data_IF_442958895928
#
_entry.id   IF_442958895928
#
_cell.length_a   1.000
_cell.length_b   1.000
_cell.length_c   1.000
_cell.angle_alpha   90.00
_cell.angle_beta   90.00
_cell.angle_gamma   90.00
#
_symmetry.space_group_name_H-M   'P 1'
#
loop_
_entity.id
_entity.type
_entity.pdbx_description
1 polymer ?
#
# COMPACT_ATOMS: atom_id res chain seq x y z
N UNK A 1 -27.70 49.56 -32.97
CA UNK A 1 -26.93 49.42 -31.99
C UNK A 1 -26.98 47.85 -31.30
N UNK A 2 -25.14 47.84 -31.31
CA UNK A 2 -24.95 46.61 -30.64
C UNK A 2 -24.34 46.31 -29.26
N UNK A 3 -24.82 46.16 -28.59
CA UNK A 3 -24.54 45.13 -27.40
C UNK A 3 -23.41 44.37 -27.59
N UNK A 4 -21.85 44.67 -26.95
CA UNK A 4 -20.66 43.92 -26.76
C UNK A 4 -21.01 42.82 -25.30
N UNK A 5 -21.32 41.51 -25.55
CA UNK A 5 -20.98 40.63 -24.42
C UNK A 5 -19.79 40.81 -24.20
N UNK A 6 -19.23 41.21 -22.99
CA UNK A 6 -17.95 40.63 -22.08
C UNK A 6 -17.71 39.14 -21.32
N UNK A 7 -16.91 38.63 -22.31
CA UNK A 7 -16.23 37.11 -21.86
C UNK A 7 -15.80 37.24 -20.48
N UNK A 8 -16.18 36.58 -19.60
CA UNK A 8 -15.97 36.48 -18.03
C UNK A 8 -14.32 35.43 -18.30
N UNK A 9 -13.00 36.08 -18.39
CA UNK A 9 -11.91 35.52 -17.78
C UNK A 9 -12.08 34.55 -16.82
N UNK A 10 -11.98 33.27 -17.52
CA UNK A 10 -11.48 31.89 -16.63
C UNK A 10 -10.45 32.03 -15.79
N UNK A 11 -10.34 33.19 -14.50
CA UNK A 11 -8.63 32.79 -13.99
C UNK A 11 -8.51 31.05 -13.84
N UNK A 12 -8.24 30.74 -14.53
CA UNK A 12 -7.18 29.36 -14.35
C UNK A 12 -6.34 29.33 -12.84
N UNK A 13 -6.96 28.82 -11.94
CA UNK A 13 -6.28 29.59 -10.60
C UNK A 13 -4.98 28.19 -10.71
N UNK A 14 -4.06 28.58 -11.27
CA UNK A 14 -2.64 27.41 -11.41
C UNK A 14 -2.43 27.12 -9.52
N UNK A 15 -2.83 26.25 -9.33
CA UNK A 15 -2.24 25.38 -8.28
C UNK A 15 -1.08 25.31 -8.22
N UNK A 16 -0.44 25.67 -7.20
CA UNK A 16 1.16 25.90 -7.17
C UNK A 16 2.08 24.03 -7.31
N UNK A 17 2.38 23.80 -8.23
CA UNK A 17 2.85 22.14 -8.12
C UNK A 17 3.66 22.09 -6.80
N UNK A 18 2.80 21.33 -5.94
CA UNK A 18 2.91 20.75 -4.93
C UNK A 18 3.43 19.66 -5.28
N UNK A 19 5.29 19.92 -5.08
CA UNK A 19 6.25 18.57 -5.43
C UNK A 19 6.10 17.93 -3.97
N UNK A 20 6.48 16.61 -4.01
CA UNK A 20 6.44 15.70 -2.48
C UNK A 20 7.60 16.38 -1.81
N UNK A 21 7.27 16.31 -0.85
CA UNK A 21 8.45 16.59 0.16
C UNK A 21 9.24 15.19 0.22
N UNK A 22 10.81 14.55 -0.71
CA UNK A 22 11.26 13.85 -0.11
C UNK A 22 12.70 13.71 0.80
N UNK A 23 11.97 12.55 2.11
CA UNK A 23 13.13 12.64 2.63
C UNK A 23 13.75 11.27 2.81
N UNK A 24 15.13 11.51 2.75
CA UNK A 24 16.10 10.69 2.95
C UNK A 24 16.11 9.71 4.17
N UNK A 25 16.27 8.56 4.51
CA UNK A 25 16.13 8.03 5.83
C UNK A 25 17.31 7.98 6.37
N UNK A 26 17.51 8.40 7.59
CA UNK A 26 18.75 8.06 8.64
C UNK A 26 18.22 7.76 9.65
N UNK A 27 19.41 6.44 10.18
CA UNK A 27 19.08 5.63 11.06
C UNK A 27 19.26 6.73 12.63
N UNK A 28 20.02 8.06 12.79
CA UNK A 28 20.02 8.53 13.73
C UNK A 28 18.66 9.66 13.74
N UNK A 29 18.15 9.81 13.19
CA UNK A 29 16.91 10.45 12.95
C UNK A 29 15.39 9.99 12.93
N UNK A 30 15.65 8.61 13.07
CA UNK A 30 14.71 7.36 12.41
C UNK A 30 13.41 7.56 13.30
N UNK A 31 13.25 7.72 14.60
CA UNK A 31 12.34 8.12 15.34
C UNK A 31 11.25 9.08 14.95
N UNK A 32 12.07 10.24 14.99
CA UNK A 32 11.36 11.67 14.47
C UNK A 32 11.05 11.73 12.80
N UNK A 33 11.44 11.11 12.02
CA UNK A 33 10.99 10.86 10.44
C UNK A 33 9.84 9.84 10.67
N UNK A 34 9.76 8.88 11.42
CA UNK A 34 8.69 7.90 11.78
C UNK A 34 7.30 8.87 12.02
N UNK A 35 7.66 9.91 13.32
CA UNK A 35 6.92 10.32 13.63
C UNK A 35 5.65 11.17 12.70
N UNK A 36 6.96 12.22 11.98
CA UNK A 36 6.17 13.25 10.91
C UNK A 36 5.42 12.45 10.05
N UNK A 37 5.66 10.86 9.24
CA UNK A 37 5.02 10.38 8.84
C UNK A 37 3.98 9.66 9.47
N UNK A 38 3.88 9.19 10.63
CA UNK A 38 2.48 9.05 11.78
C UNK A 38 1.72 10.22 11.15
N UNK A 39 2.39 11.36 11.58
CA UNK A 39 1.23 12.63 11.40
C UNK A 39 1.13 12.77 10.44
N UNK A 40 1.62 12.89 9.02
CA UNK A 40 1.03 12.73 7.46
C UNK A 40 0.18 11.82 7.69
N UNK A 41 0.08 10.29 7.63
CA UNK A 41 -0.93 9.42 7.80
C UNK A 41 -1.84 9.65 8.47
N UNK A 42 -1.64 9.97 9.45
CA UNK A 42 -3.23 10.78 10.60
C UNK A 42 -3.94 11.53 10.15
N UNK A 43 -3.42 12.33 9.40
CA UNK A 43 -4.07 13.27 8.85
C UNK A 43 -5.04 13.37 7.51
N UNK A 44 -5.01 11.89 7.29
CA UNK A 44 -5.70 11.34 6.15
C UNK A 44 -4.78 11.56 4.30
N UNK A 45 -3.60 11.75 4.66
CA UNK A 45 -2.94 11.51 3.67
C UNK A 45 -2.37 10.36 3.19
N UNK A 46 -1.69 10.30 2.20
CA UNK A 46 -0.83 9.16 1.51
C UNK A 46 0.74 9.46 1.23
N UNK A 47 1.50 8.64 2.35
CA UNK A 47 3.04 8.26 2.03
C UNK A 47 3.41 7.21 1.46
N UNK A 48 5.02 7.85 0.55
CA UNK A 48 5.45 6.52 0.30
C UNK A 48 6.50 5.86 0.78
N UNK A 49 7.20 4.78 0.64
CA UNK A 49 7.86 4.36 1.20
C UNK A 49 8.37 2.97 0.53
N UNK A 50 9.33 2.50 0.80
CA UNK A 50 10.16 1.44 -0.08
C UNK A 50 9.60 0.16 1.26
N UNK A 51 9.70 -1.31 0.42
CA UNK A 51 9.32 -2.54 1.00
C UNK A 51 10.18 -2.98 0.39
N UNK A 52 10.14 -4.54 0.54
CA UNK A 52 11.61 -5.66 0.47
C UNK A 52 10.93 -5.59 -1.57
N UNK A 53 10.23 -5.52 -1.71
CA UNK A 53 9.41 -5.75 -3.45
C UNK A 53 9.93 -4.24 -3.75
N UNK A 54 8.69 -3.29 -4.03
CA UNK A 54 9.04 -2.01 -5.29
C UNK A 54 8.68 -0.88 -3.69
N UNK A 55 8.47 0.15 -3.80
CA UNK A 55 8.02 1.39 -3.03
C UNK A 55 6.60 1.12 -3.17
N UNK A 56 5.95 0.97 -2.09
CA UNK A 56 4.20 0.94 -1.47
C UNK A 56 3.90 2.40 -0.86
N UNK A 57 2.34 2.60 -1.45
CA UNK A 57 1.43 3.43 -1.07
C UNK A 57 1.08 3.36 0.30
N UNK A 58 1.41 4.27 1.50
CA UNK A 58 0.93 3.93 2.71
C UNK A 58 -0.53 4.46 3.04
N UNK A 59 -1.08 4.31 3.70
CA UNK A 59 -2.55 5.25 4.15
C UNK A 59 -3.27 4.41 5.11
N UNK A 60 -3.99 5.36 6.08
CA UNK A 60 -4.89 4.87 7.27
C UNK A 60 -6.10 3.94 6.21
N UNK A 61 -5.94 2.56 6.30
CA UNK A 61 -7.05 2.12 5.32
C UNK A 61 -8.72 2.10 6.27
N UNK A 62 -8.43 2.85 7.48
CA UNK A 62 -9.84 2.81 8.07
C UNK A 62 -10.73 4.61 7.43
N UNK A 63 -9.11 4.76 7.14
CA UNK A 63 -9.68 7.08 6.54
C UNK A 63 -10.22 6.64 5.14
N UNK A 64 -11.89 6.41 5.10
CA UNK A 64 -12.36 6.64 3.66
C UNK A 64 -11.63 7.62 2.64
N UNK A 65 -11.15 8.81 2.92
CA UNK A 65 -10.90 9.87 2.12
C UNK A 65 -9.22 9.29 1.84
N UNK A 66 -8.30 9.10 2.64
CA UNK A 66 -7.18 8.97 2.55
C UNK A 66 -7.26 7.35 1.50
N UNK A 67 -8.14 6.80 1.95
CA UNK A 67 -8.91 4.54 0.63
C UNK A 67 -9.18 5.87 -0.45
N UNK A 68 -9.60 6.93 -0.68
CA UNK A 68 -10.27 7.32 -1.93
C UNK A 68 -9.09 8.06 -2.43
N UNK A 69 -7.84 8.61 -1.80
CA UNK A 69 -6.66 9.46 -2.33
C UNK A 69 -5.39 8.28 -2.84
N UNK A 70 -5.35 7.38 -2.50
CA UNK A 70 -4.71 6.24 -2.81
C UNK A 70 -5.47 5.39 -4.01
N UNK A 71 -6.72 5.63 -4.42
CA UNK A 71 -7.64 5.33 -6.03
C UNK A 71 -7.22 6.46 -6.63
N UNK A 72 -7.22 7.98 -6.21
CA UNK A 72 -7.01 9.10 -7.14
C UNK A 72 -5.60 8.74 -7.68
N UNK A 73 -4.71 8.91 -6.80
CA UNK A 73 -3.21 8.33 -7.24
C UNK A 73 -2.78 7.41 -7.90
N UNK A 74 -3.35 6.26 -7.70
CA UNK A 74 -3.28 5.14 -8.85
C UNK A 74 -3.70 5.41 -10.38
N UNK A 75 -4.63 6.34 -10.22
CA UNK A 75 -5.65 6.79 -11.54
C UNK A 75 -6.30 5.37 -11.74
N UNK A 76 -6.91 4.59 -10.73
CA UNK A 76 -7.79 3.69 -10.67
C UNK A 76 -8.79 3.07 -10.04
N UNK A 77 -10.19 2.74 -10.81
CA UNK A 77 -11.24 2.75 -10.34
C UNK A 77 -11.33 1.55 -8.78
N UNK A 78 -12.22 1.75 -8.08
CA UNK A 78 -11.96 1.37 -6.95
C UNK A 78 -12.81 0.09 -6.74
N UNK A 79 -12.60 -0.80 -7.90
CA UNK A 79 -12.79 -2.57 -8.04
C UNK A 79 -11.96 -3.23 -8.16
N UNK A 80 -10.75 -2.96 -7.51
CA UNK A 80 -9.60 -4.32 -6.86
C UNK A 80 -9.39 -3.56 -5.15
N UNK A 81 -9.54 -4.59 -4.56
CA UNK A 81 -8.96 -4.77 -3.45
C UNK A 81 -7.52 -4.06 -3.32
N UNK A 82 -7.48 -3.47 -2.19
CA UNK A 82 -6.17 -2.83 -1.46
C UNK A 82 -5.48 -3.72 -0.71
N UNK A 83 -4.84 -4.13 -1.13
CA UNK A 83 -4.14 -4.88 0.16
C UNK A 83 -2.99 -4.19 1.02
N UNK A 84 -3.38 -4.94 2.65
CA UNK A 84 -3.18 -4.03 3.71
C UNK A 84 -1.83 -4.61 4.02
N UNK A 85 -0.72 -3.50 4.45
CA UNK A 85 0.64 -4.27 5.55
C UNK A 85 0.18 -4.15 6.84
N UNK A 86 1.36 -5.10 7.45
CA UNK A 86 1.03 -5.45 9.14
C UNK A 86 2.07 -5.16 9.48
N UNK A 87 2.93 -5.43 10.94
CA UNK A 87 3.91 -5.87 11.78
C UNK A 87 4.07 -6.83 12.42
N UNK A 88 2.80 -7.81 12.07
CA UNK A 88 2.85 -8.59 12.71
C UNK A 88 1.79 -9.59 12.57
N UNK A 89 1.96 -10.87 13.00
CA UNK A 89 0.67 -12.17 12.26
C UNK A 89 -0.50 -12.05 13.56
N UNK A 90 -0.42 -11.39 14.24
CA UNK A 90 -1.65 -11.42 15.43
C UNK A 90 -2.21 -10.52 14.88
N UNK A 91 -1.57 -8.30 14.30
CA UNK A 91 -2.27 -7.45 13.93
C UNK A 91 -2.79 -8.18 12.89
N UNK A 92 -2.26 -9.01 12.02
CA UNK A 92 -2.92 -9.99 10.87
C UNK A 92 -4.43 -10.87 10.96
N UNK A 93 -4.13 -11.64 12.05
CA UNK A 93 -5.07 -12.64 12.70
C UNK A 93 -6.46 -11.31 12.92
N UNK A 94 -6.50 -9.92 13.53
CA UNK A 94 -7.28 -8.93 13.69
C UNK A 94 -8.23 -8.38 12.82
N UNK A 95 -7.60 -8.70 11.86
CA UNK A 95 -8.06 -8.07 10.46
C UNK A 95 -8.86 -9.36 9.50
N UNK A 96 -9.03 -10.29 10.22
CA UNK A 96 -9.52 -11.70 9.22
C UNK A 96 -11.23 -12.14 10.25
N UNK A 97 -11.79 -12.64 9.26
CA UNK A 97 -12.21 -13.53 10.02
C UNK A 97 -12.60 -14.76 9.86
N UNK A 98 -12.32 -15.54 11.05
CA UNK A 98 -12.57 -16.86 11.12
C UNK A 98 -11.01 -17.43 10.49
N UNK A 99 -9.79 -17.23 10.22
CA UNK A 99 -8.64 -17.64 9.40
C UNK A 99 -8.56 -19.00 9.36
N UNK A 100 -8.10 -19.97 8.06
CA UNK A 100 -7.87 -20.88 8.03
C UNK A 100 -6.88 -21.73 8.64
N UNK A 101 -6.41 -22.47 9.66
CA UNK A 101 -5.12 -22.94 10.11
C UNK A 101 -4.41 -22.82 9.14
N UNK A 102 -3.94 -22.85 7.93
CA UNK A 102 -3.37 -22.79 6.51
C UNK A 102 -3.14 -21.07 6.87
N UNK A 103 -3.49 -20.28 7.15
CA UNK A 103 -3.28 -18.70 7.21
C UNK A 103 -1.87 -18.89 7.93
N UNK A 104 -1.83 -19.28 9.60
CA UNK A 104 -0.71 -19.28 10.19
C UNK A 104 0.48 -19.63 10.01
N UNK A 105 0.18 -21.12 9.36
CA UNK A 105 1.34 -22.11 8.57
C UNK A 105 2.22 -21.00 7.68
N UNK A 106 1.71 -20.67 6.46
CA UNK A 106 1.99 -19.52 5.80
C UNK A 106 2.52 -18.33 6.30
N UNK A 107 2.18 -17.74 7.29
CA UNK A 107 2.34 -16.58 7.68
C UNK A 107 4.04 -16.57 8.46
N UNK A 108 3.73 -17.98 9.24
CA UNK A 108 4.88 -18.28 9.92
C UNK A 108 5.81 -18.48 9.11
N UNK A 109 6.23 -19.14 8.33
CA UNK A 109 7.17 -19.82 7.04
C UNK A 109 7.65 -18.90 6.29
N UNK A 110 6.60 -17.73 5.67
CA UNK A 110 7.26 -16.89 4.86
C UNK A 110 7.03 -15.10 5.32
N UNK A 111 6.80 -15.30 6.31
CA UNK A 111 6.66 -13.54 6.85
C UNK A 111 7.66 -13.53 7.79
N UNK A 112 8.72 -12.25 8.30
CA UNK A 112 8.07 -11.03 7.23
C UNK A 112 8.71 -11.79 5.78
N UNK A 113 7.97 -11.15 4.63
CA UNK A 113 8.16 -11.66 3.54
C UNK A 113 7.55 -11.22 2.00
N UNK A 114 7.66 -11.29 0.93
CA UNK A 114 7.27 -11.31 0.25
C UNK A 114 5.89 -12.02 -0.41
N UNK A 115 5.12 -12.55 0.44
CA UNK A 115 4.04 -13.61 0.37
C UNK A 115 2.85 -12.45 1.05
N UNK A 116 1.91 -12.28 0.26
CA UNK A 116 0.42 -11.65 0.71
C UNK A 116 -0.77 -12.87 0.50
N UNK A 117 -1.45 -12.85 1.52
CA UNK A 117 -2.73 -14.28 1.73
C UNK A 117 -4.14 -13.05 1.73
N UNK A 118 -4.64 -13.49 1.00
CA UNK A 118 -6.10 -13.62 0.89
C UNK A 118 -6.67 -14.19 1.75
N UNK A 119 -7.73 -13.66 2.63
CA UNK A 119 -8.35 -14.41 3.38
C UNK A 119 -10.05 -13.75 3.64
N UNK A 120 -11.18 -14.21 4.14
CA UNK A 120 -11.95 -13.55 4.75
C UNK A 120 -11.55 -11.97 5.38
N UNK A 121 -12.15 -11.11 5.10
CA UNK A 121 -11.96 -9.64 5.82
C UNK A 121 -12.92 -9.83 7.03
N UNK A 122 -12.20 -9.25 8.07
CA UNK A 122 -13.08 -9.01 9.40
C UNK A 122 -13.35 -7.86 9.10
N UNK A 123 -15.10 -7.65 9.79
CA UNK A 123 -16.14 -6.67 9.58
C UNK A 123 -15.86 -5.41 9.69
N UNK A 124 -14.84 -5.13 10.12
CA UNK A 124 -14.21 -3.73 10.89
C UNK A 124 -13.62 -3.43 9.39
N UNK A 125 -13.37 -3.73 8.46
CA UNK A 125 -12.60 -3.50 7.04
C UNK A 125 -13.59 -2.83 6.24
N UNK A 126 -13.31 -1.39 6.41
CA UNK A 126 -14.10 -0.74 4.96
C UNK A 126 -14.64 -1.52 3.38
N UNK A 127 -15.46 -1.36 3.36
CA UNK A 127 -16.23 -2.47 1.82
C UNK A 127 -15.66 -1.65 0.64
N UNK A 128 -14.81 -0.24 1.03
CA UNK A 128 -13.60 0.29 -0.31
C UNK A 128 -12.59 -0.40 -0.16
N UNK A 129 -11.87 -0.55 0.95
CA UNK A 129 -10.96 -1.68 1.07
C UNK A 129 -10.70 -2.98 0.57
N UNK A 130 -11.83 -3.77 0.92
CA UNK A 130 -12.01 -5.18 0.27
C UNK A 130 -12.76 -4.86 -1.56
N UNK A 131 -13.07 -3.83 -1.98
CA UNK A 131 -14.09 -4.03 -3.30
C UNK A 131 -15.19 -4.50 -3.19
N UNK A 132 -15.84 -4.44 -1.83
CA UNK A 132 -17.40 -5.27 -2.16
C UNK A 132 -16.64 -6.63 -1.71
N UNK A 133 -15.55 -7.20 -2.18
CA UNK A 133 -15.13 -9.11 -1.88
C UNK A 133 -15.66 -9.71 -1.04
N UNK A 134 -15.58 -9.17 0.14
CA UNK A 134 -15.72 -9.80 1.44
C UNK A 134 -14.06 -10.04 2.17
N UNK A 135 -13.18 -9.89 1.01
CA UNK A 135 -11.60 -10.40 1.15
C UNK A 135 -10.71 -9.42 1.49
N UNK A 136 -9.78 -9.76 2.18
CA UNK A 136 -8.48 -8.74 2.21
C UNK A 136 -6.87 -9.46 1.86
N UNK A 137 -6.32 -8.78 1.44
CA UNK A 137 -5.06 -9.46 1.28
C UNK A 137 -3.61 -8.56 2.37
N UNK A 138 -3.38 -9.95 2.99
CA UNK A 138 -2.43 -9.34 4.29
C UNK A 138 -1.27 -9.54 3.79
N UNK A 139 -0.36 -8.86 4.07
CA UNK A 139 1.37 -9.15 4.33
C UNK A 139 2.43 -8.27 5.26
N UNK A 140 3.25 -9.33 5.79
CA UNK A 140 4.17 -8.56 6.55
C UNK A 140 5.12 -8.30 5.82
N UNK A 141 5.92 -6.88 5.42
CA UNK A 141 6.78 -7.17 4.41
C UNK A 141 8.03 -7.00 5.48
N UNK A 142 9.35 -8.11 4.60
CA UNK A 142 10.47 -7.69 5.38
C UNK A 142 11.29 -6.63 4.68
N UNK A 143 11.11 -5.44 5.40
CA UNK A 143 11.60 -4.18 5.44
C UNK A 143 11.35 -3.62 6.61
N UNK A 144 12.41 -3.05 6.81
CA UNK A 144 12.85 -2.35 8.62
C UNK A 144 11.50 -1.30 8.37
N UNK A 145 11.88 -0.45 7.80
CA UNK A 145 11.55 0.96 7.12
C UNK A 145 9.72 0.89 7.76
N UNK A 146 9.41 -0.36 6.45
CA UNK A 146 7.78 -0.44 6.11
C UNK A 146 7.40 -0.82 7.69
N UNK A 147 8.03 -1.67 8.16
CA UNK A 147 7.29 -2.33 9.50
C UNK A 147 7.61 -1.35 10.84
N UNK A 148 8.29 -0.74 11.06
CA UNK A 148 8.72 0.21 11.36
C UNK A 148 7.74 1.76 11.68
N UNK A 149 7.06 1.89 10.27
CA UNK A 149 6.13 2.90 10.20
C UNK A 149 4.85 2.38 10.54
N UNK A 150 4.53 0.96 10.78
CA UNK A 150 2.94 0.12 10.80
C UNK A 150 3.43 0.42 12.16
N UNK A 151 4.15 -0.55 12.70
CA UNK A 151 4.29 0.04 14.27
C UNK A 151 4.02 1.02 14.93
N UNK A 152 4.77 2.02 14.36
CA UNK A 152 4.69 3.35 14.97
C UNK A 152 3.27 3.94 14.50
N UNK A 153 2.61 3.69 13.80
CA UNK A 153 1.02 4.17 13.37
C UNK A 153 0.08 3.92 13.76
N UNK A 154 0.32 2.53 14.74
CA UNK A 154 -0.36 1.69 15.50
C UNK A 154 -1.90 0.82 14.74
N UNK A 155 -1.36 0.80 13.52
CA UNK A 155 -2.37 0.44 12.67
C UNK A 155 -1.66 -0.44 11.29
N UNK A 156 -2.62 -1.34 10.73
CA UNK A 156 -2.33 -1.38 9.21
C UNK A 156 -2.24 -0.02 8.38
N UNK A 157 -1.41 -0.67 7.03
CA UNK A 157 -1.18 0.45 6.16
C UNK A 157 -1.74 -0.02 4.84
N UNK A 158 -2.18 0.90 3.90
CA UNK A 158 -2.66 0.14 2.45
C UNK A 158 -1.09 0.20 2.09
N UNK A 159 -1.15 -1.23 1.07
CA UNK A 159 0.04 -2.18 0.62
C UNK A 159 0.23 -1.83 -0.91
N UNK A 160 -0.64 -1.05 -1.46
CA UNK A 160 -0.29 -0.93 -3.20
C UNK A 160 0.96 -0.27 -3.67
N UNK A 161 1.84 -0.66 -4.79
CA UNK A 161 2.76 -0.19 -4.96
C UNK A 161 2.78 1.14 -5.92
N UNK A 162 3.69 2.06 -5.60
CA UNK A 162 3.74 3.38 -5.38
C UNK A 162 4.49 3.63 -6.81
N UNK A 163 2.91 3.58 -7.52
CA UNK A 163 3.05 3.90 -9.16
C UNK A 163 2.08 4.43 -10.11
N UNK A 164 1.89 5.08 -11.01
CA UNK A 164 -0.04 4.94 -11.90
C UNK A 164 0.15 3.56 -12.49
N UNK A 165 -1.04 3.39 -12.09
CA UNK A 165 -1.91 1.62 -12.36
C UNK A 165 -0.92 1.61 -14.13
N UNK A 166 -0.60 0.70 -14.52
CA UNK A 166 -0.59 0.43 -15.98
C UNK A 166 1.18 0.31 -15.69
N UNK A 167 1.72 1.60 -15.00
CA UNK A 167 3.53 1.76 -15.42
C UNK A 167 4.06 0.83 -14.80
N UNK A 168 4.93 0.88 -14.22
CA UNK A 168 6.28 0.00 -13.80
C UNK A 168 6.02 0.18 -12.35
N UNK A 169 6.37 -0.60 -11.78
CA UNK A 169 6.24 -0.19 -10.12
C UNK A 169 7.87 0.58 -10.35
N UNK A 170 7.81 1.50 -8.64
CA UNK A 170 8.93 1.95 -8.71
C UNK A 170 10.12 1.30 -7.56
N UNK A 171 11.47 1.41 -7.98
CA UNK A 171 12.52 0.90 -7.27
C UNK A 171 13.08 1.87 -5.92
N UNK A 172 12.70 2.89 -6.46
CA UNK A 172 13.55 3.88 -6.14
C UNK A 172 12.53 5.07 -5.73
N UNK A 173 12.94 5.99 -4.51
CA UNK A 173 12.21 7.52 -4.21
C UNK A 173 11.99 8.22 -5.28
N UNK A 174 13.35 8.34 -6.35
CA UNK A 174 13.19 9.39 -7.85
C UNK A 174 12.12 8.96 -8.71
N UNK A 175 11.94 7.39 -8.92
CA UNK A 175 11.20 6.58 -9.99
C UNK A 175 9.52 7.35 -9.27
N UNK A 176 9.39 7.26 -8.31
CA UNK A 176 8.19 7.76 -7.47
C UNK A 176 7.90 9.27 -7.23
N UNK A 177 9.30 9.47 -7.04
CA UNK A 177 9.04 11.08 -7.22
C UNK A 177 8.45 11.90 -9.06
N UNK A 178 8.95 10.64 -10.04
CA UNK A 178 9.02 11.56 -11.35
C UNK A 178 7.54 10.80 -11.91
N UNK A 179 7.12 10.07 -11.32
CA UNK A 179 5.75 9.22 -11.61
C UNK A 179 4.41 9.96 -10.82
N UNK A 180 4.75 10.20 -9.57
CA UNK A 180 3.67 10.58 -8.70
C UNK A 180 3.33 11.66 -7.57
N UNK A 181 4.90 11.81 -7.76
CA UNK A 181 5.36 12.88 -6.84
C UNK A 181 4.48 14.27 -6.80
N UNK A 182 4.20 14.73 -7.71
CA UNK A 182 3.06 16.08 -7.76
C UNK A 182 1.99 15.17 -6.84
N UNK A 183 1.69 14.28 -6.61
CA UNK A 183 0.32 13.64 -5.47
C UNK A 183 0.52 13.47 -4.34
N UNK A 184 2.08 13.23 -4.08
CA UNK A 184 1.96 13.19 -2.46
C UNK A 184 2.39 14.06 -1.86
N UNK A 185 2.32 14.01 -0.38
CA UNK A 185 2.90 14.92 0.16
C UNK A 185 4.38 14.38 0.96
N UNK A 186 4.61 13.29 0.83
CA UNK A 186 5.94 12.55 1.31
C UNK A 186 6.30 11.19 0.96
N UNK A 187 7.72 11.66 0.54
CA UNK A 187 8.40 10.01 0.14
C UNK A 187 8.89 10.12 1.21
N UNK A 188 9.43 9.03 1.69
CA UNK A 188 10.44 8.38 2.13
C UNK A 188 11.54 7.82 1.88
N UNK A 189 12.94 8.22 1.29
CA UNK A 189 13.55 7.75 0.61
C UNK A 189 14.71 6.78 1.34
N UNK A 190 14.26 5.23 1.45
CA UNK A 190 15.02 4.72 2.02
C UNK A 190 16.10 3.72 1.10
N UNK A 191 16.43 4.48 0.13
CA UNK A 191 17.22 3.86 -0.59
C UNK A 191 16.53 2.69 -1.69
N UNK A 192 17.30 2.10 -2.75
CA UNK A 192 16.53 1.51 -3.83
C UNK A 192 16.26 0.03 -3.03
N UNK A 193 15.09 -0.20 -3.50
CA UNK A 193 14.46 -1.54 -2.90
C UNK A 193 15.25 -2.63 -3.51
N UNK A 194 15.67 -3.87 -3.37
CA UNK A 194 16.17 -5.38 -3.64
C UNK A 194 14.86 -6.34 -4.74
N UNK A 195 13.41 -5.97 -4.60
CA UNK A 195 12.84 -6.97 -5.48
C UNK A 195 12.81 -6.52 -6.47
N UNK A 196 13.12 -7.82 -7.35
CA UNK A 196 12.91 -7.42 -9.00
C UNK A 196 11.24 -8.03 -9.18
N UNK A 197 10.69 -8.63 -7.95
CA UNK A 197 9.24 -9.15 -8.49
C UNK A 197 8.15 -8.65 -7.22
N UNK A 198 6.76 -8.46 -7.62
CA UNK A 198 5.65 -8.16 -7.01
C UNK A 198 5.81 -9.46 -5.85
N UNK A 199 5.04 -9.03 -4.45
CA UNK A 199 4.97 -10.20 -3.97
C UNK A 199 3.86 -11.47 -4.66
N UNK A 200 4.03 -12.73 -4.01
CA UNK A 200 3.21 -13.73 -4.58
C UNK A 200 2.10 -13.63 -3.83
N UNK A 201 0.70 -13.31 -4.36
CA UNK A 201 -0.70 -13.52 -3.77
C UNK A 201 -1.41 -14.91 -4.10
N UNK A 202 -1.25 -15.07 -2.58
CA UNK A 202 -2.79 -16.42 -2.49
C UNK A 202 -3.44 -16.62 -1.97
N UNK A 203 -4.78 -16.96 -2.72
CA UNK A 203 -6.26 -16.90 -2.50
C UNK A 203 -6.73 -18.10 -1.15
N UNK A 204 -6.92 -18.12 -0.24
CA UNK A 204 -7.20 -19.06 1.32
C UNK A 204 -8.59 -19.39 1.02
N UNK A 205 -9.38 -18.12 0.73
CA UNK A 205 -10.48 -18.23 0.74
C UNK A 205 -11.70 -19.04 0.31
N UNK A 206 -11.29 -19.97 -0.79
CA UNK A 206 -11.96 -21.03 -1.47
C UNK A 206 -11.48 -22.54 -0.67
N UNK A 207 -12.27 -23.61 -1.22
CA UNK A 207 -11.76 -24.95 -0.72
C UNK A 207 -10.77 -25.40 -1.55
N UNK A 208 -9.89 -24.66 -2.12
CA UNK A 208 -8.24 -25.23 -2.75
C UNK A 208 -7.60 -23.80 -2.59
N UNK A 209 -6.47 -23.77 -2.17
CA UNK A 209 -5.97 -22.49 -2.43
C UNK A 209 -5.18 -22.27 -3.54
N UNK A 210 -5.01 -21.47 -4.15
CA UNK A 210 -4.75 -20.73 -5.94
C UNK A 210 -3.80 -19.54 -5.74
N UNK A 211 -2.70 -19.20 -6.24
CA UNK A 211 -1.73 -17.96 -6.88
C UNK A 211 -2.74 -17.47 -7.52
N UNK A 212 -3.08 -16.29 -7.10
CA UNK A 212 -3.34 -15.22 -7.91
C UNK A 212 -2.66 -14.62 -8.61
N UNK A 213 -1.11 -14.38 -8.32
CA UNK A 213 -0.50 -13.62 -8.13
C UNK A 213 0.66 -14.73 -8.26
N UNK A 214 1.61 -14.73 -9.30
CA UNK A 214 3.45 -15.15 -9.33
C UNK A 214 3.93 -14.17 -8.87
N UNK A 215 4.89 -14.28 -8.29
CA UNK A 215 6.02 -13.33 -7.58
C UNK A 215 7.25 -13.83 -7.28
N UNK A 216 7.38 -13.13 -5.58
CA UNK A 216 8.97 -13.16 -4.88
C UNK A 216 8.78 -14.43 -4.18
N UNK A 217 7.56 -15.31 -3.88
CA UNK A 217 7.21 -16.78 -3.38
C UNK A 217 7.60 -18.01 -4.93
N UNK A 218 8.07 -18.23 -4.82
CA UNK A 218 8.16 -19.14 -6.17
C UNK A 218 7.11 -20.02 -6.04
N UNK A 219 6.39 -20.71 -6.82
CA UNK A 219 5.27 -21.74 -6.82
C UNK A 219 6.19 -23.34 -6.22
N UNK A 220 7.21 -23.60 -6.28
CA UNK A 220 8.20 -24.72 -6.04
C UNK A 220 8.53 -24.76 -4.66
N UNK A 221 8.28 -23.51 -3.86
CA UNK A 221 8.20 -23.37 -2.46
C UNK A 221 6.48 -23.58 -1.81
N UNK A 222 5.47 -23.52 -2.89
CA UNK A 222 4.02 -23.10 -2.25
C UNK A 222 3.26 -24.69 -2.72
N UNK A 223 4.19 -25.76 -3.09
CA UNK A 223 3.70 -26.74 -3.75
C UNK A 223 2.88 -27.57 -2.82
N UNK A 224 3.62 -27.77 -1.63
CA UNK A 224 2.84 -28.52 -0.37
C UNK A 224 1.59 -28.16 0.10
N UNK A 225 1.55 -26.66 -0.07
CA UNK A 225 0.29 -26.06 0.45
C UNK A 225 -0.87 -26.02 -1.04
N UNK A 226 -0.48 -26.54 -2.37
CA UNK A 226 -1.70 -25.96 -2.93
C UNK A 226 -2.65 -27.66 -3.66
N UNK A 227 -2.81 -28.25 -3.03
CA UNK A 227 -3.32 -29.77 -2.88
C UNK A 227 -4.19 -29.66 -2.52
#
# INVERSE_FOLDING_TARGET
MLASAANPCRLRCRRAKHMAELIRVDETRLGFLLEYAVRVIVSGKVVAFPTDTFYGLGADPFNLAAVSEVFRIKGRTADRPLPLLVASIDQAADLTHDPPQLFFTLAKKFWPGPLTLVVPASRQIPLKVTANTGKVGLRWPRAVLATALIEASGRPLTGTSANLSELPACSTADEVARQIGDLLPLILDGGPTQGELASTVLDLTGERVRILRPGGVPESELKEFLS
#
